data_IF_969514150685
#
_entry.id   IF_969514150685
#
_cell.length_a   1.000
_cell.length_b   1.000
_cell.length_c   1.000
_cell.angle_alpha   90.00
_cell.angle_beta   90.00
_cell.angle_gamma   90.00
#
_symmetry.space_group_name_H-M   'P 1'
#
loop_
_entity.id
_entity.type
_entity.pdbx_description
1 polymer ?
#
# COMPACT_ATOMS: atom_id res chain seq x y z
N UNK A 1 8.56 8.14 -13.00
CA UNK A 1 7.78 7.11 -13.74
C UNK A 1 7.68 8.55 -15.25
N UNK A 2 7.62 7.73 -16.40
CA UNK A 2 8.10 8.64 -17.57
C UNK A 2 6.28 8.46 -18.13
N UNK A 3 5.75 9.46 -18.35
CA UNK A 3 4.10 9.52 -18.58
C UNK A 3 4.06 10.35 -19.56
N UNK A 4 3.37 10.67 -20.36
CA UNK A 4 2.60 11.33 -21.94
C UNK A 4 1.56 12.00 -20.89
N UNK A 5 1.82 13.42 -21.48
CA UNK A 5 0.73 14.59 -21.01
C UNK A 5 -1.05 13.99 -20.56
N UNK A 6 -1.29 13.05 -21.54
CA UNK A 6 -2.86 12.33 -21.59
C UNK A 6 -2.95 11.40 -20.42
N UNK A 7 -1.94 11.03 -19.65
CA UNK A 7 -1.96 10.20 -18.32
C UNK A 7 -2.64 10.61 -17.42
N UNK A 8 -2.53 12.04 -17.13
CA UNK A 8 -3.36 12.80 -16.66
C UNK A 8 -4.69 12.94 -16.49
N UNK A 9 -5.17 12.62 -17.57
CA UNK A 9 -7.08 13.09 -18.16
C UNK A 9 -7.03 11.72 -17.72
N UNK A 10 -6.77 10.48 -18.43
CA UNK A 10 -7.08 9.11 -18.13
C UNK A 10 -7.09 8.78 -17.28
N UNK A 11 -6.64 9.14 -15.95
CA UNK A 11 -6.56 9.03 -14.78
C UNK A 11 -7.60 9.94 -13.61
N UNK A 12 -7.81 11.08 -13.96
CA UNK A 12 -8.63 11.94 -13.71
C UNK A 12 -7.98 12.62 -12.80
N UNK A 13 -6.15 12.28 -12.65
CA UNK A 13 -5.21 13.28 -11.73
C UNK A 13 -5.53 15.36 -11.88
N UNK A 14 -5.74 15.44 -10.43
CA UNK A 14 -5.95 17.20 -10.69
C UNK A 14 -4.94 17.93 -9.43
N UNK A 15 -4.85 19.10 -9.30
CA UNK A 15 -4.19 19.87 -8.50
C UNK A 15 -4.92 19.80 -7.21
N UNK A 16 -4.40 20.26 -6.16
CA UNK A 16 -4.74 20.38 -4.62
C UNK A 16 -6.04 21.63 -4.97
N UNK A 17 -6.61 22.15 -6.15
CA UNK A 17 -7.77 22.69 -6.30
C UNK A 17 -8.98 22.11 -6.95
N UNK A 18 -8.92 20.77 -7.58
CA UNK A 18 -9.77 19.93 -7.98
C UNK A 18 -9.66 20.33 -9.75
N UNK A 19 -8.71 21.41 -10.30
CA UNK A 19 -8.30 21.49 -11.70
C UNK A 19 -8.07 20.63 -12.26
N UNK A 20 -7.70 20.34 -13.58
CA UNK A 20 -7.47 19.57 -14.39
C UNK A 20 -5.61 19.42 -14.49
N UNK A 21 -4.94 18.63 -14.49
CA UNK A 21 -3.32 18.92 -14.62
C UNK A 21 -2.96 19.31 -16.05
N UNK A 22 -3.72 18.54 -17.21
CA UNK A 22 -3.49 18.72 -18.36
C UNK A 22 -3.21 20.36 -18.67
N UNK A 23 -4.10 21.07 -18.78
CA UNK A 23 -3.78 22.38 -19.15
C UNK A 23 -2.31 22.83 -18.58
N UNK A 24 -2.01 23.12 -17.42
CA UNK A 24 -1.38 23.57 -16.80
C UNK A 24 0.00 23.00 -16.89
N UNK A 25 -0.06 21.74 -17.22
CA UNK A 25 1.41 21.49 -18.20
C UNK A 25 1.72 21.72 -19.18
N UNK A 26 0.62 21.70 -20.40
CA UNK A 26 0.45 21.81 -21.78
C UNK A 26 0.76 23.97 -21.72
N UNK A 27 0.66 24.77 -20.87
CA UNK A 27 0.90 26.03 -20.58
C UNK A 27 2.36 26.23 -19.71
N UNK A 28 3.11 25.01 -19.49
CA UNK A 28 4.24 25.32 -18.71
C UNK A 28 5.73 24.89 -19.32
N UNK A 29 6.62 25.24 -19.46
CA UNK A 29 7.87 24.35 -20.21
C UNK A 29 8.74 23.90 -19.16
N UNK A 30 8.03 23.27 -17.75
CA UNK A 30 8.53 22.42 -16.92
C UNK A 30 8.70 20.82 -17.70
N UNK A 31 9.55 19.98 -16.63
CA UNK A 31 9.79 18.65 -17.17
C UNK A 31 9.48 17.52 -16.51
N UNK A 32 9.18 18.35 -15.57
CA UNK A 32 8.48 17.69 -14.38
C UNK A 32 6.89 17.37 -13.54
N UNK A 33 5.93 16.77 -13.40
CA UNK A 33 5.20 16.85 -12.46
C UNK A 33 5.63 16.18 -11.19
N UNK A 34 5.36 16.75 -9.53
CA UNK A 34 5.39 16.15 -8.75
C UNK A 34 4.10 16.61 -7.75
N UNK A 35 3.81 15.35 -7.29
CA UNK A 35 2.54 14.98 -6.36
C UNK A 35 2.71 16.37 -4.96
N UNK A 36 1.71 15.92 -4.47
CA UNK A 36 1.55 17.14 -3.00
C UNK A 36 2.34 16.36 -2.00
N UNK A 37 2.43 15.49 -2.14
CA UNK A 37 3.40 14.91 -0.63
C UNK A 37 4.44 15.24 -0.74
N UNK A 38 5.28 15.03 -2.21
CA UNK A 38 6.46 15.47 -2.83
C UNK A 38 6.83 17.30 -2.81
N UNK A 39 5.85 17.96 -2.76
CA UNK A 39 5.96 19.45 -2.64
C UNK A 39 5.98 19.85 -0.88
N UNK A 40 5.10 18.77 -0.72
CA UNK A 40 5.86 19.21 0.96
C UNK A 40 6.71 18.93 1.78
N UNK A 41 7.27 17.92 1.53
CA UNK A 41 8.47 17.52 1.67
C UNK A 41 9.83 18.14 0.98
N UNK A 42 9.66 18.88 -0.09
CA UNK A 42 10.42 19.65 -0.51
C UNK A 42 10.53 20.68 -0.66
N UNK A 43 9.34 21.31 -0.45
CA UNK A 43 9.07 22.95 -0.31
C UNK A 43 8.67 23.53 0.88
N UNK A 44 8.71 22.19 2.28
CA UNK A 44 8.09 22.85 3.61
C UNK A 44 6.78 23.90 3.54
N UNK A 45 6.00 23.33 2.07
CA UNK A 45 4.78 24.22 2.05
C UNK A 45 4.49 25.27 1.00
N UNK A 46 5.55 25.70 0.83
CA UNK A 46 5.71 26.71 -0.58
C UNK A 46 5.44 25.89 -1.85
N UNK A 47 4.76 26.87 -3.19
CA UNK A 47 4.78 26.28 -4.24
C UNK A 47 5.28 26.02 -5.43
N UNK A 48 5.80 24.89 -5.48
CA UNK A 48 6.56 23.66 -6.33
C UNK A 48 6.90 24.43 -7.35
N UNK A 49 5.74 24.80 -8.29
CA UNK A 49 5.54 25.31 -9.90
C UNK A 49 6.71 26.01 -9.99
N UNK A 50 7.19 26.00 -10.96
CA UNK A 50 8.30 26.60 -11.98
C UNK A 50 9.60 26.57 -11.39
N UNK A 51 9.68 25.89 -9.93
CA UNK A 51 11.03 25.19 -9.08
C UNK A 51 11.82 24.55 -9.56
N UNK A 52 12.95 24.59 -9.94
CA UNK A 52 13.54 23.42 -9.77
C UNK A 52 14.26 22.60 -9.45
N UNK A 53 14.71 21.28 -8.86
CA UNK A 53 14.81 20.32 -8.60
C UNK A 53 15.90 19.20 -9.07
N UNK A 54 16.43 19.19 -8.15
CA UNK A 54 18.26 18.52 -8.35
C UNK A 54 17.85 17.04 -7.33
N UNK A 55 18.22 15.71 -8.15
CA UNK A 55 18.10 14.42 -7.56
C UNK A 55 19.50 14.02 -6.99
N UNK A 56 19.67 14.36 -6.26
CA UNK A 56 21.09 13.90 -5.49
C UNK A 56 22.15 14.86 -5.41
N UNK A 57 23.06 15.03 -4.61
CA UNK A 57 24.05 16.15 -4.53
C UNK A 57 25.11 15.64 -5.62
N UNK A 58 25.36 14.29 -6.64
CA UNK A 58 26.00 14.42 -7.50
C UNK A 58 25.07 14.73 -9.32
N UNK A 59 24.23 14.97 -9.08
CA UNK A 59 23.70 15.29 -10.43
C UNK A 59 23.62 16.71 -11.02
N UNK A 60 24.32 16.66 -12.39
CA UNK A 60 24.04 18.14 -13.01
C UNK A 60 23.09 18.30 -13.35
N UNK A 61 21.94 18.14 -13.69
CA UNK A 61 20.55 18.26 -14.39
C UNK A 61 19.72 18.27 -13.28
N UNK A 62 19.07 19.65 -13.54
CA UNK A 62 18.41 20.29 -13.16
C UNK A 62 16.64 20.32 -13.42
N UNK A 63 15.97 19.67 -13.20
CA UNK A 63 14.40 19.25 -13.92
C UNK A 63 13.69 20.39 -13.02
N UNK A 64 12.68 21.08 -13.95
CA UNK A 64 12.03 22.18 -13.56
C UNK A 64 10.19 21.68 -13.21
N UNK A 65 10.00 21.79 -12.36
CA UNK A 65 8.66 21.72 -11.71
C UNK A 65 7.02 22.58 -12.86
N UNK A 66 6.75 21.27 -13.89
CA UNK A 66 5.67 21.69 -14.59
C UNK A 66 4.43 22.01 -13.62
N UNK A 67 3.55 21.22 -13.07
CA UNK A 67 2.52 21.46 -12.05
C UNK A 67 2.67 20.56 -11.17
N UNK A 68 2.36 20.45 -9.52
CA UNK A 68 1.32 19.86 -8.51
C UNK A 68 0.37 18.87 -8.62
N UNK A 69 0.39 17.75 -8.01
CA UNK A 69 -0.98 17.01 -8.57
C UNK A 69 -1.74 17.50 -6.69
N UNK A 70 -2.53 16.55 -6.46
CA UNK A 70 -2.88 16.20 -5.24
C UNK A 70 -2.40 15.00 -5.08
N UNK A 71 -2.46 14.92 -3.58
CA UNK A 71 -1.58 13.51 -3.00
C UNK A 71 -2.40 12.82 -3.84
N UNK A 72 -1.26 11.51 -4.53
CA UNK A 72 -1.56 10.15 -5.15
C UNK A 72 -1.45 9.48 -4.28
N UNK A 73 -2.87 8.16 -4.01
CA UNK A 73 -2.71 7.21 -3.49
C UNK A 73 -2.15 6.02 -4.55
N UNK A 74 -1.04 5.13 -4.11
CA UNK A 74 -1.18 3.98 -5.29
C UNK A 74 -2.37 2.52 -5.51
N UNK A 75 -2.54 3.05 -4.03
CA UNK A 75 -3.68 1.79 -3.76
C UNK A 75 -4.85 2.24 -2.03
N UNK A 76 -5.88 2.11 -2.13
CA UNK A 76 -6.77 2.56 -0.88
C UNK A 76 -6.06 2.10 0.39
N UNK A 77 -5.39 1.31 0.16
CA UNK A 77 -4.91 0.93 1.95
C UNK A 77 -3.42 1.53 2.19
N UNK A 78 -2.59 2.28 1.73
CA UNK A 78 -1.24 2.86 1.25
C UNK A 78 -1.41 4.24 1.57
N UNK A 79 -0.88 4.97 2.68
CA UNK A 79 -0.51 6.45 2.81
C UNK A 79 -0.22 6.58 1.14
N UNK A 80 -0.40 8.31 1.13
CA UNK A 80 0.37 8.83 -0.17
C UNK A 80 1.55 8.97 0.10
N UNK A 81 2.01 8.81 -1.02
CA UNK A 81 3.56 8.92 -1.65
C UNK A 81 3.96 10.31 -1.93
N UNK A 82 5.25 10.50 -2.18
CA UNK A 82 5.88 11.44 -2.55
C UNK A 82 6.02 10.97 -3.87
N UNK A 83 6.05 10.86 -5.02
CA UNK A 83 6.23 10.69 -6.74
C UNK A 83 6.58 11.69 -7.25
N UNK A 84 6.91 11.88 -8.61
CA UNK A 84 7.23 12.36 -9.78
C UNK A 84 6.98 11.80 -10.87
N UNK A 85 6.38 12.47 -11.50
CA UNK A 85 6.28 12.05 -13.35
C UNK A 85 7.24 13.08 -14.11
N UNK A 86 8.18 12.26 -15.50
CA UNK A 86 8.80 12.82 -15.75
C UNK A 86 7.91 12.97 -17.15
N UNK A 87 8.04 14.29 -17.86
CA UNK A 87 6.67 14.53 -19.08
C UNK A 87 7.14 14.13 -20.33
N UNK A 88 6.90 13.00 -20.99
CA UNK A 88 7.13 12.35 -22.44
C UNK A 88 6.04 13.56 -23.73
N UNK A 89 6.82 14.88 -23.57
CA UNK A 89 6.08 15.80 -24.43
C UNK A 89 6.07 15.40 -25.89
N UNK A 90 6.97 14.77 -26.61
CA UNK A 90 7.22 14.81 -28.06
C UNK A 90 6.85 13.68 -28.47
N UNK A 91 7.06 12.95 -29.86
CA UNK A 91 7.21 11.53 -30.33
C UNK A 91 8.84 11.25 -29.92
N UNK A 92 9.42 11.95 -30.02
CA UNK A 92 11.27 11.86 -29.74
C UNK A 92 11.43 11.50 -28.37
N UNK A 93 10.72 11.86 -27.29
CA UNK A 93 10.85 11.29 -26.03
C UNK A 93 10.17 10.04 -25.58
N UNK A 94 8.97 9.93 -26.52
CA UNK A 94 8.52 8.78 -26.47
C UNK A 94 9.20 7.49 -26.33
N UNK A 95 9.89 7.88 -28.13
CA UNK A 95 10.94 6.67 -28.86
C UNK A 95 12.22 6.53 -27.96
N UNK A 96 12.67 7.57 -27.33
CA UNK A 96 13.64 7.79 -26.17
C UNK A 96 13.59 7.11 -25.20
N UNK A 97 12.51 6.91 -24.55
CA UNK A 97 12.11 6.42 -23.14
C UNK A 97 11.67 4.82 -23.47
N UNK A 98 10.75 4.90 -24.61
CA UNK A 98 10.76 3.48 -25.42
C UNK A 98 12.28 2.22 -25.64
N UNK A 99 13.15 3.13 -26.03
CA UNK A 99 14.20 2.62 -26.59
C UNK A 99 15.03 1.89 -25.80
N UNK A 100 15.03 2.89 -24.00
CA UNK A 100 15.62 2.85 -22.49
C UNK A 100 14.77 1.54 -22.11
N UNK A 101 13.68 1.93 -22.03
CA UNK A 101 12.82 0.52 -21.61
C UNK A 101 12.89 -0.52 -22.43
N UNK A 102 12.78 -1.85 -21.80
CA UNK A 102 11.78 -2.91 -21.97
C UNK A 102 10.60 -3.51 -22.50
N UNK A 103 9.87 -3.74 -23.50
CA UNK A 103 8.51 -3.64 -23.66
C UNK A 103 7.75 -4.15 -22.91
N UNK A 104 8.36 -5.00 -21.74
CA UNK A 104 7.38 -4.98 -21.05
C UNK A 104 7.12 -4.74 -20.02
N UNK A 105 8.06 -3.60 -20.19
CA UNK A 105 7.65 -2.53 -18.67
C UNK A 105 6.58 -1.01 -19.39
N UNK A 106 6.25 -1.26 -20.41
CA UNK A 106 5.07 -0.24 -21.36
C UNK A 106 3.83 -0.67 -20.81
N UNK A 107 3.33 0.46 -20.08
CA UNK A 107 1.62 0.00 -19.98
C UNK A 107 1.13 0.96 -20.70
N UNK A 108 0.02 0.84 -21.81
CA UNK A 108 -0.71 1.68 -22.34
C UNK A 108 -2.30 1.68 -21.51
N UNK A 109 -2.43 2.86 -20.67
CA UNK A 109 -3.38 3.22 -20.55
C UNK A 109 -4.74 3.34 -21.37
N UNK A 110 -6.10 2.58 -21.50
CA UNK A 110 -6.95 3.41 -22.28
C UNK A 110 -8.33 3.59 -21.47
N UNK A 111 -9.08 4.59 -20.98
CA UNK A 111 -10.33 4.75 -21.21
C UNK A 111 -11.47 5.07 -21.92
N UNK A 112 -12.00 3.95 -21.97
CA UNK A 112 -13.66 3.24 -22.37
C UNK A 112 -14.89 4.45 -22.49
N UNK A 113 -15.47 4.80 -23.04
CA UNK A 113 -16.53 5.60 -22.93
C UNK A 113 -17.65 4.84 -21.87
N UNK A 114 -18.68 5.08 -21.16
CA UNK A 114 -19.08 5.10 -20.57
C UNK A 114 -20.60 4.39 -21.26
N UNK A 115 -20.63 2.70 -20.72
CA UNK A 115 -21.09 1.83 -21.10
C UNK A 115 -20.53 0.73 -21.87
N UNK A 116 -19.49 0.94 -21.68
CA UNK A 116 -18.17 -0.33 -22.54
C UNK A 116 -18.09 -1.52 -21.38
N UNK A 117 -18.68 -2.63 -21.88
CA UNK A 117 -18.55 -3.98 -20.99
C UNK A 117 -17.01 -4.85 -21.56
N UNK A 118 -17.18 -5.65 -20.49
CA UNK A 118 -15.84 -6.25 -20.78
C UNK A 118 -16.23 -7.06 -21.96
N UNK A 119 -17.30 -7.68 -22.16
CA UNK A 119 -17.91 -8.58 -23.31
C UNK A 119 -17.49 -7.75 -24.73
N UNK A 120 -17.39 -6.11 -24.60
CA UNK A 120 -16.89 -5.56 -26.18
C UNK A 120 -15.79 -5.57 -26.49
N UNK A 121 -15.26 -6.53 -25.26
CA UNK A 121 -13.48 -6.07 -25.70
C UNK A 121 -12.83 -7.14 -26.50
N UNK A 122 -13.43 -8.29 -26.89
CA UNK A 122 -12.72 -9.23 -27.99
C UNK A 122 -13.41 -8.25 -29.50
N UNK A 123 -14.32 -7.30 -29.87
CA UNK A 123 -14.90 -7.05 -30.47
C UNK A 123 -13.98 -5.84 -30.71
N UNK A 124 -13.39 -4.75 -29.88
CA UNK A 124 -12.80 -3.93 -29.82
C UNK A 124 -11.25 -4.42 -30.08
N UNK A 125 -11.02 -5.80 -29.62
CA UNK A 125 -9.24 -5.46 -30.38
C UNK A 125 -9.17 -6.48 -31.63
N UNK A 126 -10.47 -7.06 -32.20
CA UNK A 126 -10.42 -7.64 -33.40
C UNK A 126 -10.52 -5.93 -34.77
N UNK A 127 -11.35 -5.26 -34.03
CA UNK A 127 -11.24 -3.97 -35.08
C UNK A 127 -10.15 -3.06 -34.58
N UNK A 128 -9.35 -3.05 -33.88
CA UNK A 128 -8.37 -2.12 -33.31
C UNK A 128 -6.86 -2.95 -33.29
N UNK A 129 -7.06 -3.83 -33.68
CA UNK A 129 -5.52 -4.70 -33.57
C UNK A 129 -4.86 -4.63 -34.75
N UNK A 130 -4.97 -4.45 -36.01
CA UNK A 130 -4.24 -3.68 -36.83
C UNK A 130 -3.59 -2.32 -36.66
N UNK A 131 -4.02 -1.43 -35.73
CA UNK A 131 -3.81 -0.42 -35.72
C UNK A 131 -2.85 -0.41 -33.99
N UNK A 132 -3.20 -1.37 -33.41
CA UNK A 132 -2.57 -1.64 -32.31
C UNK A 132 -0.91 -2.10 -32.35
N UNK A 133 -0.73 -2.71 -33.51
CA UNK A 133 0.47 -3.55 -33.67
C UNK A 133 1.51 -2.81 -34.70
N UNK A 134 2.64 -2.02 -34.18
CA UNK A 134 3.10 -1.34 -34.96
C UNK A 134 4.70 -2.27 -34.27
N UNK A 135 4.96 -1.95 -35.61
CA UNK A 135 6.68 -2.75 -35.88
C UNK A 135 7.01 -4.48 -34.89
N UNK A 136 6.31 -5.08 -34.85
CA UNK A 136 6.03 -6.27 -34.21
C UNK A 136 5.73 -6.15 -32.83
N UNK A 137 5.51 -4.79 -32.61
CA UNK A 137 4.74 -4.78 -30.70
C UNK A 137 3.35 -4.95 -31.00
N UNK A 138 2.88 -5.86 -30.21
CA UNK A 138 1.13 -6.11 -30.57
C UNK A 138 0.92 -6.26 -29.06
N UNK A 139 -0.39 -5.75 -28.81
CA UNK A 139 -1.06 -5.75 -27.87
C UNK A 139 -1.29 -7.33 -27.30
N UNK A 140 -0.63 -7.66 -26.03
CA UNK A 140 -0.51 -8.77 -25.78
C UNK A 140 -2.04 -9.65 -24.83
N UNK A 141 -2.30 -8.60 -23.96
CA UNK A 141 -3.72 -8.43 -23.08
C UNK A 141 -4.15 -7.16 -22.71
N UNK A 142 -5.77 -6.96 -22.70
CA UNK A 142 -5.93 -5.83 -21.81
C UNK A 142 -6.56 -6.35 -20.76
N UNK A 143 -6.46 -6.02 -19.45
CA UNK A 143 -7.09 -6.28 -18.45
C UNK A 143 -7.62 -4.81 -17.93
N UNK A 144 -8.74 -5.11 -17.06
CA UNK A 144 -9.76 -3.85 -16.51
C UNK A 144 -8.95 -3.40 -15.27
N UNK A 145 -9.09 -2.23 -15.01
CA UNK A 145 -7.82 -1.55 -14.01
C UNK A 145 -8.52 -2.41 -12.37
N UNK A 146 -9.91 -2.47 -12.50
CA UNK A 146 -10.58 -3.35 -11.86
C UNK A 146 -10.22 -4.58 -11.06
N UNK A 147 -9.78 -5.07 -12.41
CA UNK A 147 -9.07 -6.76 -12.18
C UNK A 147 -7.70 -6.45 -12.00
N UNK A 148 -7.12 -5.66 -12.24
CA UNK A 148 -5.38 -5.57 -11.72
C UNK A 148 -5.60 -5.33 -10.28
N UNK A 149 -6.56 -4.44 -9.50
CA UNK A 149 -6.90 -4.08 -7.64
C UNK A 149 -6.52 -5.27 -7.07
N UNK A 150 -7.07 -6.71 -7.40
CA UNK A 150 -6.67 -7.58 -6.66
C UNK A 150 -5.65 -8.63 -6.91
N UNK A 151 -4.95 -8.56 -7.92
CA UNK A 151 -3.10 -8.71 -7.73
C UNK A 151 -2.33 -8.06 -6.97
N UNK A 152 -2.34 -6.44 -7.22
CA UNK A 152 -2.09 -5.59 -6.33
C UNK A 152 -1.51 -5.84 -5.33
N UNK A 153 -3.16 -6.03 -4.75
CA UNK A 153 -3.52 -6.05 -3.21
C UNK A 153 -2.94 -7.78 -2.85
N UNK A 154 -3.13 -8.85 -3.28
CA UNK A 154 -2.73 -10.35 -2.95
C UNK A 154 -1.40 -10.31 -2.49
N UNK A 155 -0.27 -10.10 -2.50
CA UNK A 155 0.88 -9.94 -1.85
C UNK A 155 0.49 -9.12 0.10
N UNK A 156 -0.21 -8.02 0.06
CA UNK A 156 -0.42 -7.13 0.90
C UNK A 156 -1.43 -8.29 1.87
N UNK A 157 -2.80 -8.48 1.18
CA UNK A 157 -3.27 -9.58 2.22
C UNK A 157 -2.92 -10.88 2.57
N UNK A 158 -1.66 -11.42 1.51
CA UNK A 158 -1.02 -12.61 2.31
C UNK A 158 -0.55 -12.41 3.26
N UNK A 159 0.67 -11.40 3.22
CA UNK A 159 1.17 -10.82 4.66
C UNK A 159 0.55 -10.60 5.36
N UNK A 160 -0.65 -9.96 5.80
CA UNK A 160 -1.26 -10.00 6.79
C UNK A 160 -1.87 -11.60 7.18
N UNK A 161 -2.63 -11.89 6.70
CA UNK A 161 -2.96 -13.45 6.50
C UNK A 161 -2.08 -14.08 7.33
N UNK A 162 -0.65 -14.10 6.75
CA UNK A 162 0.68 -14.35 7.60
C UNK A 162 0.73 -13.84 8.75
N UNK A 163 1.00 -12.44 9.50
CA UNK A 163 0.73 -12.05 10.55
C UNK A 163 -0.22 -12.53 11.24
N UNK A 164 -1.41 -12.64 10.94
CA UNK A 164 -2.60 -13.12 12.14
C UNK A 164 -2.26 -14.57 12.22
N UNK A 165 -1.44 -15.47 11.33
CA UNK A 165 -1.84 -17.00 11.45
C UNK A 165 -0.51 -17.14 12.81
N UNK A 166 0.34 -16.21 12.38
CA UNK A 166 1.65 -16.05 13.39
C UNK A 166 1.40 -15.38 15.06
N UNK A 167 0.71 -14.67 14.95
CA UNK A 167 -0.16 -13.99 16.21
C UNK A 167 -1.06 -15.16 17.19
N UNK A 168 -1.51 -15.86 15.92
CA UNK A 168 -2.87 -16.74 16.59
C UNK A 168 -1.75 -17.97 17.44
N UNK A 169 -1.26 -18.08 16.20
CA UNK A 169 -0.36 -19.05 17.33
C UNK A 169 0.58 -18.85 18.14
N UNK A 170 1.16 -18.07 18.26
CA UNK A 170 1.88 -16.95 19.27
C UNK A 170 0.86 -17.18 20.11
N UNK A 171 -0.25 -16.48 20.48
CA UNK A 171 -1.56 -16.68 21.46
C UNK A 171 -1.76 -18.19 21.93
N UNK A 172 -1.80 -18.83 21.20
CA UNK A 172 -2.13 -20.15 21.27
C UNK A 172 -1.16 -21.13 22.15
N UNK A 173 -0.14 -20.72 21.73
CA UNK A 173 0.85 -21.15 22.70
C UNK A 173 1.53 -20.57 24.22
N UNK A 174 1.19 -18.68 24.35
CA UNK A 174 0.71 -18.26 25.55
C UNK A 174 -0.70 -19.13 26.32
N UNK A 175 -1.24 -19.54 25.97
CA UNK A 175 -2.20 -20.30 26.51
C UNK A 175 -1.93 -21.31 27.45
N UNK A 176 -1.35 -22.38 26.13
CA UNK A 176 -1.11 -23.87 26.51
C UNK A 176 0.20 -23.51 28.13
N UNK A 177 1.19 -22.54 27.64
CA UNK A 177 2.04 -22.04 28.75
C UNK A 177 1.37 -21.78 30.16
N UNK A 178 0.30 -20.92 29.97
CA UNK A 178 -0.45 -20.33 31.41
C UNK A 178 -1.09 -21.53 32.15
N UNK A 179 -1.73 -22.32 31.20
CA UNK A 179 -2.94 -23.52 31.53
C UNK A 179 -1.87 -24.59 32.23
N UNK A 180 -0.79 -25.03 31.39
CA UNK A 180 0.43 -25.69 31.94
C UNK A 180 0.89 -25.22 33.50
N UNK A 181 1.72 -24.20 33.62
CA UNK A 181 1.97 -23.38 35.05
C UNK A 181 0.91 -23.82 35.48
N UNK A 182 -0.58 -23.14 35.77
CA UNK A 182 -1.61 -23.29 36.59
C UNK A 182 -2.01 -24.93 37.04
N UNK A 183 -1.80 -25.57 36.03
CA UNK A 183 -2.06 -26.90 36.52
C UNK A 183 -0.84 -27.53 36.99
N UNK A 184 -0.16 -27.35 36.79
CA UNK A 184 1.51 -27.67 37.54
C UNK A 184 1.77 -27.48 39.23
N UNK A 185 1.20 -26.11 39.26
CA UNK A 185 0.94 -25.44 40.65
C UNK A 185 -0.37 -25.67 41.58
N UNK A 186 -1.24 -26.16 40.63
CA UNK A 186 -2.40 -26.91 41.53
C UNK A 186 -2.03 -27.68 41.58
N UNK A 187 -1.39 -29.26 41.05
CA UNK A 187 -0.74 -30.56 41.71
C UNK A 187 0.09 -30.45 43.00
N UNK A 188 0.84 -29.56 43.15
CA UNK A 188 2.19 -29.65 43.63
C UNK A 188 1.38 -28.99 45.51
N UNK A 189 0.19 -28.32 44.90
CA UNK A 189 -0.30 -27.48 46.46
C UNK A 189 -1.90 -28.72 46.80
N UNK A 190 -2.15 -29.83 46.19
CA UNK A 190 -3.18 -30.49 46.38
C UNK A 190 -3.10 -30.83 47.77
N UNK A 191 -1.60 -30.97 48.64
CA UNK A 191 -1.84 -31.31 49.99
C UNK A 191 -2.43 -30.49 51.11
N UNK A 192 -1.88 -29.50 50.63
CA UNK A 192 -2.29 -28.00 51.47
C UNK A 192 -3.80 -27.45 51.16
N UNK A 193 -4.45 -27.38 50.14
CA UNK A 193 -5.54 -27.51 49.87
C UNK A 193 -6.14 -28.66 50.61
N UNK A 194 -5.77 -29.73 51.03
CA UNK A 194 -6.54 -30.64 51.17
C UNK A 194 -6.61 -30.69 53.05
N UNK A 195 -5.41 -30.28 53.70
CA UNK A 195 -4.92 -29.71 54.90
C UNK A 195 -6.33 -28.64 55.34
N UNK A 196 -6.49 -27.81 54.75
CA UNK A 196 -7.66 -26.44 54.22
C UNK A 196 -8.80 -26.52 54.57
N UNK A 197 -8.96 -27.67 53.76
CA UNK A 197 -10.07 -28.48 53.34
C UNK A 197 -11.09 -29.16 54.81
N UNK A 198 -9.50 -29.68 54.98
CA UNK A 198 -9.96 -30.54 56.40
C UNK A 198 -9.97 -29.75 57.96
N UNK A 199 -9.61 -28.35 57.82
CA UNK A 199 -9.49 -27.56 58.85
C UNK A 199 -11.01 -26.59 58.58
N UNK A 200 -12.16 -26.95 57.58
CA UNK A 200 -13.48 -26.56 57.50
C UNK A 200 -13.58 -25.23 56.65
N UNK A 201 -12.25 -24.86 55.60
CA UNK A 201 -12.44 -23.84 54.47
C UNK A 201 -13.44 -24.64 53.49
N UNK A 202 -14.06 -23.50 53.08
CA UNK A 202 -15.14 -23.62 51.90
C UNK A 202 -14.39 -23.87 51.24
N UNK A 203 -15.43 -24.76 50.08
CA UNK A 203 -14.86 -25.07 48.10
C UNK A 203 -14.80 -23.38 47.34
N UNK A 204 -15.28 -22.83 48.16
CA UNK A 204 -15.47 -21.40 47.56
C UNK A 204 -14.55 -20.43 47.48
N UNK A 205 -14.43 -20.25 48.94
CA UNK A 205 -12.99 -19.93 49.38
C UNK A 205 -11.24 -20.08 48.56
N UNK A 206 -11.41 -21.61 48.58
CA UNK A 206 -10.25 -22.33 48.24
C UNK A 206 -10.02 -21.84 46.36
N UNK A 207 -10.88 -21.71 45.75
CA UNK A 207 -11.25 -21.57 44.36
C UNK A 207 -11.25 -19.75 44.41
N UNK A 208 -11.64 -18.76 44.89
CA UNK A 208 -11.28 -17.60 44.98
C UNK A 208 -9.51 -17.44 45.47
N UNK A 209 -9.12 -18.01 46.20
CA UNK A 209 -7.27 -17.93 46.62
C UNK A 209 -7.04 -18.33 45.59
N UNK A 210 -7.03 -19.03 45.11
CA UNK A 210 -6.17 -19.38 43.77
C UNK A 210 -6.40 -18.39 42.45
N UNK A 211 -7.85 -18.03 42.47
CA UNK A 211 -7.52 -16.88 41.44
C UNK A 211 -7.23 -15.32 41.51
N UNK A 212 -7.44 -15.50 42.91
CA UNK A 212 -6.69 -14.10 43.21
C UNK A 212 -4.64 -14.17 43.10
N UNK A 213 -4.68 -15.29 43.40
CA UNK A 213 -2.90 -15.51 43.18
C UNK A 213 -2.70 -15.69 42.53
N UNK A 214 -3.39 -16.05 41.15
CA UNK A 214 -3.39 -16.43 39.81
C UNK A 214 -3.08 -14.51 38.91
N UNK A 215 -4.23 -13.98 39.60
CA UNK A 215 -4.67 -12.48 39.03
C UNK A 215 -3.10 -11.89 39.51
N UNK A 216 -2.36 -11.95 40.21
CA UNK A 216 -1.83 -11.06 41.34
C UNK A 216 -0.47 -11.10 40.34
N UNK A 217 0.03 -12.47 39.87
CA UNK A 217 1.14 -12.86 39.03
C UNK A 217 1.13 -12.30 37.58
N UNK A 218 -0.30 -12.53 36.92
CA UNK A 218 -1.08 -11.63 35.60
C UNK A 218 -0.16 -10.17 35.83
N UNK A 219 -0.77 -9.44 37.02
CA UNK A 219 -0.55 -7.53 37.53
C UNK A 219 0.78 -7.42 37.36
N UNK A 220 1.68 -8.75 37.94
CA UNK A 220 3.33 -8.24 38.43
C UNK A 220 4.04 -8.70 37.06
N UNK A 221 3.38 -9.19 35.79
CA UNK A 221 4.24 -9.86 34.55
C UNK A 221 3.99 -8.27 33.45
N UNK A 222 2.89 -8.03 33.72
CA UNK A 222 2.46 -6.84 32.82
C UNK A 222 3.56 -5.27 33.02
N UNK A 223 4.11 -4.92 33.67
CA UNK A 223 5.13 -3.91 33.39
C UNK A 223 6.69 -4.41 33.20
N UNK A 224 6.59 -5.96 33.09
CA UNK A 224 8.38 -6.86 32.58
C UNK A 224 8.01 -6.58 31.40
N UNK A 225 6.66 -6.67 30.84
CA UNK A 225 6.53 -6.80 29.15
C UNK A 225 6.31 -5.38 28.14
N UNK A 226 5.73 -4.50 29.35
CA UNK A 226 6.11 -3.01 28.80
C UNK A 226 7.25 -2.48 28.74
#
# INVERSE_FOLDING_TARGET
FNVTVSYFDVLRISDREGRPIRPIVEESTGDIVISGDMETDFFQGQSGKGKQVKWGSKSTTSETVAAVTSPIRQNEYVKSKPCFYYLMRTDEDIAKSASDAKPQNMDCLVRMRNGFRMEDMDSFLEKMGERLSVNNLYVSSVIPLEEQRPVILKSSIDNLKKKIALVGFMLVNVFFGIVGTFWLRTQYRRGEMGLRSALGASRGTLKCFLNVEGLFLLIFTIPVVL
#
